data_IF_146763564082
#
_entry.id   IF_146763564082
#
_cell.length_a   1.000
_cell.length_b   1.000
_cell.length_c   1.000
_cell.angle_alpha   90.00
_cell.angle_beta   90.00
_cell.angle_gamma   90.00
#
_symmetry.space_group_name_H-M   'P 1'
#
loop_
_entity.id
_entity.type
_entity.pdbx_description
1 polymer ?
#
# COMPACT_ATOMS: atom_id res chain seq x y z
N UNK A 1 1.45 13.97 -10.25
CA UNK A 1 1.57 13.86 -9.21
C UNK A 1 1.42 12.50 -8.53
N UNK A 2 1.70 11.19 -8.49
CA UNK A 2 0.90 9.91 -8.31
C UNK A 2 0.76 9.84 -6.70
N UNK A 3 -0.64 8.99 -6.75
CA UNK A 3 -1.33 9.35 -5.53
C UNK A 3 -1.05 7.67 -5.01
N UNK A 4 -1.36 7.42 -4.21
CA UNK A 4 -1.54 5.70 -3.69
C UNK A 4 -2.99 5.89 -3.84
N UNK A 5 -3.35 5.07 -4.41
CA UNK A 5 -4.88 4.50 -4.71
C UNK A 5 -5.34 3.76 -4.12
N UNK A 6 -6.83 3.11 -3.83
CA UNK A 6 -7.29 1.91 -3.15
C UNK A 6 -6.91 0.74 -3.87
N UNK A 7 -7.10 0.92 -5.16
CA UNK A 7 -6.57 0.02 -6.18
C UNK A 7 -5.35 -0.42 -6.37
N UNK A 8 -4.36 0.87 -6.13
CA UNK A 8 -2.65 0.68 -6.04
C UNK A 8 -2.50 -0.38 -5.08
N UNK A 9 -2.99 -0.16 -4.33
CA UNK A 9 -3.04 -0.65 -2.85
C UNK A 9 -3.46 -2.28 -3.02
N UNK A 10 -4.67 -2.97 -3.82
CA UNK A 10 -5.32 -3.75 -3.76
C UNK A 10 -4.39 -4.60 -4.82
N UNK A 11 -4.20 -3.92 -5.96
CA UNK A 11 -3.01 -4.54 -7.10
C UNK A 11 -1.67 -4.91 -6.25
N UNK A 12 -1.26 -4.48 -5.27
CA UNK A 12 0.12 -5.25 -4.48
C UNK A 12 -0.37 -6.04 -3.27
N UNK A 13 -1.31 -5.78 -2.92
CA UNK A 13 -1.70 -6.91 -1.87
C UNK A 13 -2.40 -7.75 -2.78
N UNK A 14 -2.52 -8.68 -4.06
CA UNK A 14 -2.86 -9.56 -4.15
C UNK A 14 -2.64 -11.29 -3.98
N UNK A 15 -1.25 -11.10 -2.92
CA UNK A 15 -0.52 -12.00 -2.19
C UNK A 15 -1.49 -12.19 -1.05
N UNK A 16 -2.36 -11.21 -0.85
CA UNK A 16 -3.08 -11.80 0.71
C UNK A 16 -4.79 -11.01 -0.03
N UNK A 17 -4.90 -11.90 -1.20
CA UNK A 17 -6.60 -11.68 -1.32
C UNK A 17 -7.08 -10.61 -2.12
N UNK A 18 -6.09 -9.55 -2.17
CA UNK A 18 -6.54 -7.78 -2.40
C UNK A 18 -7.27 -7.53 -1.42
N UNK A 19 -7.30 -8.07 0.27
CA UNK A 19 -7.57 -7.63 1.35
C UNK A 19 -6.23 -6.69 2.00
N UNK A 20 -6.51 -5.29 1.79
CA UNK A 20 -5.85 -4.69 2.04
C UNK A 20 -5.81 -3.99 3.31
N UNK A 21 -7.09 -4.17 4.37
CA UNK A 21 -7.05 -4.01 6.07
C UNK A 21 -6.33 -5.16 6.51
N UNK A 22 -5.99 -6.42 6.01
CA UNK A 22 -5.16 -6.79 6.72
C UNK A 22 -4.12 -7.43 6.55
N UNK A 23 -3.87 -6.59 5.79
CA UNK A 23 -2.27 -6.57 5.00
C UNK A 23 -1.11 -6.32 5.66
N UNK A 24 0.05 -6.80 6.29
CA UNK A 24 1.35 -6.48 7.14
C UNK A 24 2.26 -6.15 6.31
N UNK A 25 2.44 -6.29 5.10
CA UNK A 25 3.49 -5.91 4.33
C UNK A 25 3.14 -5.53 3.21
N UNK A 26 3.79 -4.15 2.49
CA UNK A 26 3.37 -3.58 1.29
C UNK A 26 4.79 -3.08 0.61
N UNK A 27 5.15 -3.78 -0.67
CA UNK A 27 6.11 -2.89 -1.66
C UNK A 27 5.77 -2.28 -2.53
N UNK A 28 5.78 -0.34 -1.98
CA UNK A 28 5.70 0.42 -3.78
C UNK A 28 7.35 0.85 -4.09
N UNK A 29 7.39 -0.25 -5.38
CA UNK A 29 8.22 0.50 -5.99
C UNK A 29 8.10 1.10 -7.40
N UNK A 30 9.03 2.57 -7.23
CA UNK A 30 9.18 3.50 -8.67
C UNK A 30 7.49 4.24 -8.67
N UNK A 31 6.91 4.61 -7.45
CA UNK A 31 5.18 5.06 -7.69
C UNK A 31 6.23 6.86 -7.51
N UNK A 32 7.23 7.44 -7.77
CA UNK A 32 7.17 8.88 -6.85
C UNK A 32 6.56 9.29 -6.34
N UNK A 33 6.36 8.57 -5.17
CA UNK A 33 5.09 9.13 -3.94
C UNK A 33 5.69 10.65 -3.41
N UNK A 34 4.97 11.39 -3.85
CA UNK A 34 5.08 12.95 -3.16
C UNK A 34 4.83 12.41 -1.80
N UNK A 35 3.79 11.58 -1.12
CA UNK A 35 3.16 11.66 -0.45
C UNK A 35 2.76 9.80 0.13
N UNK A 36 2.83 10.14 1.52
CA UNK A 36 1.89 8.52 1.81
C UNK A 36 0.76 8.97 2.55
N UNK A 37 -0.29 9.31 1.92
CA UNK A 37 -1.52 9.22 1.53
C UNK A 37 -2.15 8.09 2.36
N UNK A 38 -3.16 7.90 2.90
CA UNK A 38 -4.09 7.03 3.33
C UNK A 38 -3.80 5.60 3.87
N UNK A 39 -2.71 5.15 3.91
CA UNK A 39 -1.90 3.46 3.97
C UNK A 39 -2.48 3.58 5.41
N UNK A 40 -2.15 4.72 6.49
CA UNK A 40 -2.59 4.57 7.53
C UNK A 40 -3.84 4.30 8.37
N UNK A 41 -4.93 4.93 7.33
CA UNK A 41 -6.34 4.41 7.57
C UNK A 41 -6.71 2.79 6.83
N UNK A 42 -5.84 2.96 5.61
CA UNK A 42 -6.69 1.70 5.20
C UNK A 42 -5.93 0.52 5.14
N UNK A 43 -4.63 0.41 5.47
CA UNK A 43 -3.90 -1.06 6.34
C UNK A 43 -3.76 -1.10 7.75
N UNK A 44 -4.55 -0.96 8.17
CA UNK A 44 -4.15 -0.66 9.66
C UNK A 44 -3.23 -1.47 10.11
N UNK A 45 -3.39 -2.56 9.74
CA UNK A 45 -2.47 -3.95 10.07
C UNK A 45 -0.98 -3.98 10.09
N UNK A 46 -0.62 -2.76 8.87
CA UNK A 46 0.82 -2.99 7.92
C UNK A 46 2.10 -2.71 8.87
N UNK A 47 2.77 -3.40 9.27
CA UNK A 47 3.74 -3.61 9.65
C UNK A 47 4.90 -3.14 8.91
N UNK A 48 5.57 -3.11 7.47
CA UNK A 48 6.14 -2.95 6.30
C UNK A 48 5.85 -2.81 5.47
N UNK A 49 6.32 -1.51 5.33
CA UNK A 49 6.63 -0.57 4.16
C UNK A 49 7.67 -0.46 3.52
N UNK A 50 7.63 -1.20 2.48
CA UNK A 50 8.91 -1.16 1.50
C UNK A 50 8.67 0.04 0.28
N UNK A 51 9.82 1.06 0.29
CA UNK A 51 9.39 2.16 -0.83
C UNK A 51 11.26 1.94 -1.11
N UNK A 52 11.32 1.54 -2.72
CA UNK A 52 12.35 1.58 -2.83
C UNK A 52 12.69 2.34 -4.66
#
# INVERSE_FOLDING_TARGET
>A
MPRITVELLRKRAEHNEGIISTLEEISLHQEELEKIEVIGTLCRKLRILYLQ
#
